data_IF_290507228383
#
_entry.id   IF_290507228383
#
_cell.length_a   1.000
_cell.length_b   1.000
_cell.length_c   1.000
_cell.angle_alpha   90.00
_cell.angle_beta   90.00
_cell.angle_gamma   90.00
#
_symmetry.space_group_name_H-M   'P 1'
#
loop_
_entity.id
_entity.type
_entity.pdbx_description
1 polymer ?
#
# COMPACT_ATOMS: atom_id res chain seq x y z
N UNK A 1 -15.55 15.95 32.44
CA UNK A 1 -15.13 15.99 31.27
C UNK A 1 -16.02 17.02 30.84
N UNK A 2 -16.79 17.83 30.82
CA UNK A 2 -17.36 19.14 30.65
C UNK A 2 -16.47 20.63 30.75
N UNK A 3 -15.62 20.53 31.75
CA UNK A 3 -15.14 21.62 32.65
C UNK A 3 -13.14 21.97 31.42
N UNK A 4 -12.66 21.02 30.83
CA UNK A 4 -11.60 21.45 30.72
C UNK A 4 -11.22 21.60 28.79
N UNK A 5 -12.67 21.35 28.08
CA UNK A 5 -12.43 21.51 26.55
C UNK A 5 -12.81 23.13 26.72
N UNK A 6 -13.30 23.97 26.45
CA UNK A 6 -13.11 25.65 26.72
C UNK A 6 -12.44 26.54 26.80
N UNK A 7 -10.82 26.01 27.08
CA UNK A 7 -9.45 26.97 26.71
C UNK A 7 -9.25 26.59 25.45
N UNK A 8 -9.73 26.04 24.37
CA UNK A 8 -9.03 25.77 22.98
C UNK A 8 -9.27 25.81 21.59
N UNK A 9 -10.80 26.33 21.56
CA UNK A 9 -11.45 26.48 20.25
C UNK A 9 -11.55 25.35 19.29
N UNK A 10 -11.35 24.38 20.24
CA UNK A 10 -11.54 22.68 19.50
C UNK A 10 -13.09 22.65 18.59
N UNK A 11 -13.73 22.81 17.33
CA UNK A 11 -14.75 22.16 17.23
C UNK A 11 -15.50 21.86 17.84
N UNK A 12 -17.30 22.37 18.48
CA UNK A 12 -17.75 21.23 19.47
C UNK A 12 -18.21 19.72 19.08
N UNK A 13 -18.07 19.49 17.76
CA UNK A 13 -18.16 18.79 16.65
C UNK A 13 -16.92 17.15 17.66
N UNK A 14 -15.35 17.27 17.30
CA UNK A 14 -14.24 16.66 17.77
C UNK A 14 -14.61 16.54 19.30
N UNK A 15 -15.08 17.23 20.20
CA UNK A 15 -15.21 17.25 21.69
C UNK A 15 -16.33 16.32 21.77
N UNK A 16 -16.89 16.08 21.13
CA UNK A 16 -18.57 15.00 21.12
C UNK A 16 -17.97 13.57 20.99
N UNK A 17 -17.14 13.56 19.66
CA UNK A 17 -16.89 12.44 19.64
C UNK A 17 -15.44 11.90 20.45
N UNK A 18 -15.10 12.87 20.63
CA UNK A 18 -13.43 12.40 21.80
C UNK A 18 -14.30 11.97 22.98
N UNK A 19 -15.32 12.60 23.53
CA UNK A 19 -15.80 12.29 25.06
C UNK A 19 -16.78 10.87 24.77
N UNK A 20 -17.22 10.83 23.57
CA UNK A 20 -18.20 9.33 23.44
C UNK A 20 -17.10 8.38 23.70
N UNK A 21 -15.78 8.51 22.37
CA UNK A 21 -14.89 7.44 22.61
C UNK A 21 -14.10 7.19 23.81
N UNK A 22 -14.12 8.19 24.56
CA UNK A 22 -13.30 7.61 25.62
C UNK A 22 -14.23 7.29 26.95
N UNK A 23 -15.87 7.38 27.20
CA UNK A 23 -16.26 6.95 28.10
C UNK A 23 -16.83 5.69 27.60
N UNK A 24 -16.68 5.02 26.24
CA UNK A 24 -17.06 3.89 25.94
C UNK A 24 -15.99 3.11 26.26
N UNK A 25 -14.55 3.40 25.91
CA UNK A 25 -13.37 2.85 26.52
C UNK A 25 -13.04 2.11 28.18
N UNK A 26 -13.75 3.51 28.92
CA UNK A 26 -13.92 3.52 29.83
C UNK A 26 -14.40 2.44 30.27
N UNK A 27 -15.98 2.53 29.85
CA UNK A 27 -16.49 1.50 30.52
C UNK A 27 -16.03 -0.01 29.96
N UNK A 28 -15.42 -0.39 28.42
CA UNK A 28 -15.20 -1.56 28.70
C UNK A 28 -13.88 -1.71 29.89
N UNK A 29 -12.88 -0.96 29.92
CA UNK A 29 -12.15 -1.09 30.65
C UNK A 29 -12.08 -1.20 31.96
N UNK A 30 -13.97 -0.85 32.54
CA UNK A 30 -14.53 -1.31 33.93
C UNK A 30 -14.95 -2.86 33.80
N UNK A 31 -15.49 -3.13 32.90
CA UNK A 31 -16.17 -4.33 32.79
C UNK A 31 -14.77 -5.77 33.13
N UNK A 32 -13.59 -5.17 32.18
CA UNK A 32 -12.64 -6.10 32.31
C UNK A 32 -12.36 -5.80 33.76
N UNK A 33 -11.98 -4.66 34.54
CA UNK A 33 -11.67 -4.90 35.60
C UNK A 33 -12.61 -5.31 36.91
N UNK A 34 -13.76 -5.56 36.75
CA UNK A 34 -14.60 -6.18 37.18
C UNK A 34 -14.66 -7.67 37.08
N UNK A 35 -14.37 -7.99 35.96
CA UNK A 35 -14.50 -9.59 35.34
C UNK A 35 -13.09 -10.26 36.10
N UNK A 36 -11.66 -9.23 36.18
CA UNK A 36 -10.78 -9.95 37.11
C UNK A 36 -11.04 -9.54 38.33
N UNK A 37 -11.82 -8.68 38.96
CA UNK A 37 -12.07 -8.94 40.58
C UNK A 37 -13.27 -9.80 40.79
N UNK A 38 -13.84 -10.34 40.41
CA UNK A 38 -14.62 -11.40 40.59
C UNK A 38 -14.38 -12.48 40.52
N UNK A 39 -12.59 -12.70 40.74
CA UNK A 39 -12.03 -14.01 41.15
C UNK A 39 -12.04 -15.88 39.96
N UNK A 40 -12.40 -15.07 38.77
CA UNK A 40 -12.33 -16.45 37.53
C UNK A 40 -11.34 -17.21 38.26
N UNK A 41 -12.10 -18.47 38.32
CA UNK A 41 -10.63 -19.23 38.09
C UNK A 41 -9.48 -19.53 37.41
N UNK A 42 -8.40 -20.00 37.84
CA UNK A 42 -7.21 -20.56 36.80
C UNK A 42 -8.01 -20.68 35.19
N UNK A 43 -9.06 -22.21 34.78
CA UNK A 43 -9.61 -22.26 33.60
C UNK A 43 -10.58 -21.02 33.27
N UNK A 44 -11.55 -20.25 34.01
CA UNK A 44 -11.82 -18.89 33.44
C UNK A 44 -10.86 -17.82 32.96
N UNK A 45 -9.90 -17.80 33.76
CA UNK A 45 -9.01 -16.59 33.06
C UNK A 45 -8.42 -16.90 31.92
N UNK A 46 -8.28 -18.46 31.59
CA UNK A 46 -7.32 -18.99 30.27
C UNK A 46 -8.26 -19.23 29.33
N UNK A 47 -9.80 -19.42 28.89
CA UNK A 47 -10.79 -18.93 28.16
C UNK A 47 -10.95 -17.41 28.06
N UNK A 48 -11.03 -16.45 29.02
CA UNK A 48 -11.52 -15.25 28.88
C UNK A 48 -9.82 -14.55 28.44
N UNK A 49 -9.20 -14.72 28.47
CA UNK A 49 -7.53 -14.70 27.88
C UNK A 49 -7.88 -14.95 26.09
N UNK A 50 -7.84 -16.33 26.15
CA UNK A 50 -8.35 -16.90 25.08
C UNK A 50 -9.20 -16.28 23.99
N UNK A 51 -10.46 -15.73 24.38
CA UNK A 51 -11.25 -14.96 23.71
C UNK A 51 -11.03 -13.63 23.61
N UNK A 52 -10.53 -12.72 24.32
CA UNK A 52 -9.70 -11.58 24.37
C UNK A 52 -8.60 -11.61 23.26
N UNK A 53 -7.77 -12.62 22.83
CA UNK A 53 -6.41 -12.83 22.02
C UNK A 53 -7.29 -12.87 20.95
N UNK A 54 -8.57 -13.98 20.37
CA UNK A 54 -8.70 -13.71 19.17
C UNK A 54 -9.56 -12.81 18.75
N UNK A 55 -10.21 -12.29 19.76
CA UNK A 55 -10.84 -10.82 19.37
C UNK A 55 -9.83 -9.94 18.91
N UNK A 56 -8.73 -9.85 19.73
CA UNK A 56 -7.78 -8.90 19.26
C UNK A 56 -7.04 -9.16 17.90
N UNK A 57 -6.70 -10.57 17.80
CA UNK A 57 -6.21 -11.47 16.58
C UNK A 57 -7.11 -10.37 14.89
N UNK A 58 -8.10 -10.67 15.54
CA UNK A 58 -9.09 -10.38 14.57
C UNK A 58 -9.19 -8.85 14.01
N UNK A 59 -9.51 -8.20 15.19
CA UNK A 59 -8.95 -6.61 14.62
C UNK A 59 -7.83 -6.11 14.20
N UNK A 60 -6.49 -6.77 14.80
CA UNK A 60 -5.37 -6.36 14.04
C UNK A 60 -5.35 -7.07 12.87
N UNK A 61 -5.96 -7.87 12.19
CA UNK A 61 -6.06 -8.52 10.86
C UNK A 61 -6.73 -7.70 9.96
N UNK A 62 -7.59 -6.79 10.83
CA UNK A 62 -9.01 -5.78 10.10
C UNK A 62 -8.12 -4.69 9.59
N UNK A 63 -6.87 -3.97 10.80
CA UNK A 63 -6.08 -2.84 10.75
C UNK A 63 -4.83 -3.34 10.07
N UNK A 64 -4.38 -4.54 9.46
CA UNK A 64 -3.28 -5.07 8.82
C UNK A 64 -2.29 -3.95 7.75
N UNK A 65 -3.55 -3.11 7.03
CA UNK A 65 -2.98 -2.09 6.26
C UNK A 65 -2.21 -1.06 6.91
N UNK A 66 -2.52 -0.65 8.22
CA UNK A 66 -1.97 0.88 8.90
C UNK A 66 -0.10 -0.13 9.22
N UNK A 67 -0.17 -1.66 9.71
CA UNK A 67 0.91 -2.03 10.20
C UNK A 67 1.68 -2.32 8.85
N UNK A 68 1.68 -2.44 7.97
CA UNK A 68 1.79 -2.43 6.30
C UNK A 68 2.32 -1.12 6.07
N UNK A 69 2.14 -0.42 6.30
CA UNK A 69 2.14 0.74 5.74
C UNK A 69 3.29 1.14 6.81
N UNK A 70 3.25 1.10 8.33
CA UNK A 70 4.25 1.73 9.27
C UNK A 70 5.52 0.55 8.78
N UNK A 71 5.38 -0.56 8.48
CA UNK A 71 6.61 -1.48 8.50
C UNK A 71 7.40 -1.07 7.17
N UNK A 72 6.83 -1.05 6.02
CA UNK A 72 7.16 -0.11 5.04
C UNK A 72 8.04 1.13 4.96
N UNK A 73 7.36 2.27 6.11
CA UNK A 73 8.33 3.27 6.18
C UNK A 73 9.38 2.99 6.78
N UNK A 74 9.89 1.88 7.88
CA UNK A 74 10.94 1.59 8.94
C UNK A 74 11.43 0.94 7.72
N UNK A 75 11.50 0.32 6.26
CA UNK A 75 12.23 -0.14 5.45
C UNK A 75 12.65 0.73 4.93
N UNK A 76 11.67 1.79 3.87
CA UNK A 76 12.43 2.78 3.20
C UNK A 76 13.30 4.11 3.60
N UNK A 77 12.95 4.07 4.88
CA UNK A 77 14.16 4.78 5.62
C UNK A 77 15.41 4.26 5.67
N UNK A 78 16.13 2.94 6.06
CA UNK A 78 17.00 2.37 6.63
C UNK A 78 17.06 1.16 5.03
N UNK A 79 16.24 0.48 4.41
CA UNK A 79 17.36 -0.25 3.46
C UNK A 79 17.07 0.04 1.97
N UNK A 80 16.41 1.39 1.93
CA UNK A 80 16.32 1.85 0.40
C UNK A 80 17.15 2.84 0.46
N UNK A 81 17.58 2.62 -1.14
CA UNK A 81 18.47 3.96 -1.73
C UNK A 81 18.05 5.46 -1.89
N UNK A 82 16.41 5.66 -1.60
CA UNK A 82 16.20 6.70 -1.85
C UNK A 82 16.02 7.52 -0.85
N UNK A 83 16.40 8.96 -1.20
CA UNK A 83 16.33 9.99 0.17
C UNK A 83 15.30 11.09 -0.38
N UNK A 84 14.87 12.34 0.39
CA UNK A 84 14.54 13.51 0.14
C UNK A 84 15.64 14.24 -1.11
N UNK A 85 14.49 14.53 -1.80
CA UNK A 85 15.27 14.98 -2.90
C UNK A 85 15.89 14.45 -3.93
N UNK A 86 15.76 13.08 -4.03
CA UNK A 86 15.86 12.00 -5.28
C UNK A 86 14.86 12.51 -5.99
N UNK A 87 15.13 11.97 -7.74
CA UNK A 87 14.06 12.03 -8.92
C UNK A 87 13.76 10.17 -9.04
N UNK A 88 13.14 10.10 -8.71
CA UNK A 88 12.29 9.01 -9.03
C UNK A 88 10.80 8.69 -9.82
N UNK A 89 10.90 7.22 -10.18
CA UNK A 89 9.85 7.16 -11.69
C UNK A 89 9.47 5.79 -10.68
N UNK A 90 7.81 5.93 -10.23
CA UNK A 90 7.24 4.70 -9.96
C UNK A 90 6.93 4.00 -11.62
N UNK A 91 7.11 2.28 -11.63
CA UNK A 91 6.45 1.89 -12.55
C UNK A 91 4.90 1.19 -11.98
N UNK A 92 4.29 1.98 -12.49
CA UNK A 92 2.42 1.54 -12.73
C UNK A 92 2.22 1.74 -13.91
N UNK A 93 1.35 0.54 -14.16
CA UNK A 93 0.74 0.30 -15.53
C UNK A 93 -0.38 1.27 -15.84
N UNK A 94 -1.05 1.62 -14.80
CA UNK A 94 -1.97 2.74 -15.15
C UNK A 94 -1.52 4.29 -15.26
N UNK A 95 -0.66 4.87 -14.32
CA UNK A 95 0.16 6.00 -14.82
C UNK A 95 1.33 6.07 -14.48
N UNK A 96 2.23 7.04 -15.33
CA UNK A 96 3.60 7.22 -15.41
C UNK A 96 3.79 7.98 -14.25
N UNK A 97 4.35 7.61 -13.21
CA UNK A 97 4.35 8.52 -11.93
C UNK A 97 5.81 8.62 -12.19
N UNK A 98 6.10 10.22 -12.03
CA UNK A 98 7.39 10.47 -12.16
C UNK A 98 7.70 11.78 -11.49
N UNK A 99 8.49 11.68 -10.38
CA UNK A 99 9.11 13.11 -9.65
C UNK A 99 10.24 13.18 -8.40
N UNK A 100 10.55 14.30 -7.90
CA UNK A 100 11.00 14.25 -6.58
C UNK A 100 10.43 14.32 -5.10
N UNK A 101 11.17 13.23 -4.42
CA UNK A 101 10.81 13.09 -3.33
C UNK A 101 10.84 14.09 -2.46
N UNK A 102 9.79 14.33 -1.55
CA UNK A 102 9.60 16.00 -1.19
C UNK A 102 9.65 15.62 0.40
N UNK A 103 8.91 14.38 0.94
CA UNK A 103 8.39 14.22 2.03
C UNK A 103 8.61 12.37 2.24
N UNK A 104 9.20 11.54 3.30
CA UNK A 104 9.08 10.52 3.30
C UNK A 104 8.08 10.63 4.97
N UNK A 105 6.95 10.30 5.30
CA UNK A 105 6.37 10.21 6.20
C UNK A 105 5.42 8.79 6.79
N UNK A 106 4.86 8.87 7.65
CA UNK A 106 5.33 6.69 8.35
C UNK A 106 3.98 6.48 7.92
N UNK A 107 3.49 6.44 6.72
CA UNK A 107 1.95 6.10 6.27
C UNK A 107 2.41 6.72 4.62
N UNK A 108 2.95 7.39 4.15
CA UNK A 108 3.25 7.94 2.89
C UNK A 108 4.11 8.66 2.24
N UNK A 109 4.47 8.72 0.90
CA UNK A 109 5.52 9.51 0.79
C UNK A 109 4.91 10.48 -0.46
N UNK A 110 5.22 11.71 -0.21
CA UNK A 110 4.68 13.07 -0.79
C UNK A 110 6.22 12.87 -1.72
N UNK A 111 5.10 12.89 -3.12
CA UNK A 111 6.23 12.87 -4.48
C UNK A 111 5.99 14.13 -5.23
N UNK A 112 6.49 15.45 -5.46
CA UNK A 112 6.54 16.38 -6.33
C UNK A 112 6.66 16.19 -7.53
N UNK A 113 5.47 16.28 -8.48
CA UNK A 113 5.65 16.08 -10.18
C UNK A 113 6.67 17.26 -10.45
N UNK A 114 7.21 17.24 -11.51
CA UNK A 114 7.57 18.36 -12.44
C UNK A 114 6.80 19.42 -12.71
N UNK A 115 5.61 19.06 -12.86
CA UNK A 115 4.27 19.81 -13.32
C UNK A 115 4.14 20.73 -11.99
N UNK A 116 4.26 20.54 -11.19
CA UNK A 116 4.50 21.28 -9.84
C UNK A 116 3.42 20.39 -8.43
N UNK A 117 2.82 19.43 -8.86
CA UNK A 117 1.81 18.57 -8.40
C UNK A 117 2.60 18.02 -6.99
N UNK A 118 1.49 17.70 -5.95
CA UNK A 118 2.60 17.01 -5.03
C UNK A 118 1.48 15.96 -4.76
N UNK A 119 2.04 14.77 -5.37
CA UNK A 119 1.12 13.34 -5.28
C UNK A 119 1.65 12.76 -3.74
N UNK A 120 0.59 12.00 -3.11
CA UNK A 120 0.62 11.56 -1.48
C UNK A 120 0.29 9.59 -2.31
N UNK A 121 1.70 8.99 -2.12
CA UNK A 121 1.80 7.61 -2.43
C UNK A 121 1.60 6.80 -1.26
N UNK A 122 0.75 5.81 -0.95
CA UNK A 122 0.77 4.90 0.45
C UNK A 122 2.65 4.31 0.57
N UNK A 123 3.09 4.19 1.74
CA UNK A 123 4.56 3.50 1.73
C UNK A 123 4.29 1.79 1.08
N UNK A 124 3.39 1.31 1.91
CA UNK A 124 3.45 0.18 1.06
C UNK A 124 3.18 -0.22 -0.47
N UNK A 125 2.62 0.77 -0.80
CA UNK A 125 2.68 0.41 -2.69
C UNK A 125 3.82 0.66 -3.29
N UNK A 126 4.69 1.73 -2.80
CA UNK A 126 6.12 1.79 -2.73
C UNK A 126 6.39 0.38 -2.95
N UNK A 127 6.82 0.33 -2.17
CA UNK A 127 7.81 -1.67 -2.23
C UNK A 127 6.78 -2.51 -2.99
N UNK A 128 6.06 -2.21 -3.34
CA UNK A 128 5.13 -3.08 -3.82
C UNK A 128 5.77 -2.82 -5.61
N UNK A 129 5.77 -1.75 -6.11
CA UNK A 129 6.10 -1.52 -7.27
C UNK A 129 7.52 -1.19 -7.32
N UNK A 130 7.80 -1.66 -8.74
CA UNK A 130 9.70 -1.20 -9.25
C UNK A 130 9.60 0.27 -9.48
N UNK A 131 10.46 1.05 -8.63
CA UNK A 131 11.10 2.52 -8.86
C UNK A 131 12.10 2.43 -9.33
N UNK A 132 12.44 3.28 -10.13
CA UNK A 132 13.30 4.10 -10.95
C UNK A 132 14.37 5.16 -10.46
N UNK A 133 15.41 4.95 -9.54
CA UNK A 133 15.88 6.18 -8.92
C UNK A 133 16.99 6.79 -10.50
N UNK A 134 16.95 8.22 -10.74
CA UNK A 134 17.97 8.95 -11.84
C UNK A 134 19.36 9.21 -10.45
N UNK A 135 20.12 8.78 -11.26
CA UNK A 135 21.83 8.99 -10.89
C UNK A 135 21.80 10.44 -11.20
N UNK A 136 22.80 11.32 -10.28
CA UNK A 136 23.06 12.32 -10.57
C UNK A 136 24.14 12.69 -12.17
N UNK A 137 23.24 13.03 -13.22
CA UNK A 137 24.04 13.09 -14.21
C UNK A 137 22.81 13.07 -15.11
N UNK A 138 21.70 11.49 -14.91
CA UNK A 138 20.52 11.66 -15.72
C UNK A 138 19.69 12.78 -15.93
N UNK A 139 19.08 13.38 -16.75
CA UNK A 139 17.95 14.31 -16.83
C UNK A 139 16.32 13.16 -17.28
N UNK A 140 16.45 12.46 -18.28
CA UNK A 140 15.30 11.62 -18.28
C UNK A 140 15.38 10.42 -17.99
N UNK A 141 14.42 9.60 -17.81
CA UNK A 141 14.36 7.94 -17.77
C UNK A 141 14.21 7.65 -18.78
N UNK A 142 15.21 6.11 -18.82
CA UNK A 142 15.27 5.90 -20.04
C UNK A 142 13.80 4.89 -20.14
N UNK A 143 13.34 4.49 -21.41
CA UNK A 143 12.13 4.64 -22.03
C UNK A 143 11.92 3.18 -22.06
N UNK A 144 13.24 2.32 -22.24
CA UNK A 144 13.68 0.75 -22.59
C UNK A 144 14.58 0.62 -21.19
N UNK A 145 14.40 0.03 -20.51
CA UNK A 145 15.19 -0.44 -18.90
C UNK A 145 15.98 -1.33 -19.72
N UNK A 146 15.66 -2.35 -20.78
CA UNK A 146 16.61 -3.10 -21.39
C UNK A 146 16.80 -2.63 -22.89
N UNK A 147 17.75 -2.72 -23.54
CA UNK A 147 17.66 -2.88 -24.78
C UNK A 147 16.98 -3.43 -25.49
N UNK A 148 16.32 -3.33 -26.52
CA UNK A 148 15.71 -4.80 -27.36
C UNK A 148 16.86 -6.08 -27.48
N UNK A 149 16.96 -7.20 -27.48
CA UNK A 149 17.98 -8.09 -27.18
C UNK A 149 18.76 -8.30 -28.36
N UNK A 150 19.95 -7.64 -28.64
CA UNK A 150 20.47 -7.44 -29.65
C UNK A 150 21.68 -8.53 -29.89
N UNK A 151 20.34 -9.53 -31.32
CA UNK A 151 21.45 -10.75 -31.68
C UNK A 151 20.41 -11.45 -31.97
N UNK A 152 20.21 -12.34 -31.88
CA UNK A 152 19.43 -13.82 -32.56
C UNK A 152 18.11 -14.16 -32.07
N UNK A 153 18.47 -13.34 -30.84
CA UNK A 153 16.90 -13.32 -29.58
C UNK A 153 16.19 -12.48 -30.32
N UNK A 154 16.43 -11.47 -31.22
CA UNK A 154 15.46 -10.29 -31.59
C UNK A 154 14.50 -10.83 -32.67
N UNK A 155 15.27 -11.67 -33.51
CA UNK A 155 14.80 -12.18 -34.49
C UNK A 155 13.50 -13.21 -34.45
N UNK A 156 13.50 -14.43 -33.01
CA UNK A 156 12.43 -15.23 -32.50
C UNK A 156 11.76 -13.77 -31.92
N UNK A 157 11.80 -12.70 -31.72
CA UNK A 157 10.41 -12.30 -31.27
C UNK A 157 9.95 -11.25 -32.03
N UNK A 158 10.20 -11.22 -33.40
CA UNK A 158 9.88 -10.85 -34.54
C UNK A 158 9.18 -11.96 -35.41
N UNK A 159 9.47 -13.24 -35.01
CA UNK A 159 8.61 -14.07 -35.72
C UNK A 159 7.01 -14.19 -35.65
N UNK A 160 6.81 -13.90 -36.64
CA UNK A 160 5.07 -13.26 -36.18
C UNK A 160 4.32 -14.42 -35.91
N UNK A 161 3.75 -13.73 -34.76
CA UNK A 161 1.89 -13.52 -34.62
C UNK A 161 1.42 -13.56 -36.00
N UNK A 162 1.72 -13.65 -37.28
CA UNK A 162 0.60 -13.66 -38.38
C UNK A 162 0.92 -15.12 -38.70
N UNK A 163 0.60 -16.03 -37.93
CA UNK A 163 -0.55 -17.51 -38.91
C UNK A 163 -1.86 -17.25 -38.11
N UNK A 164 -2.63 -16.44 -37.08
CA UNK A 164 -3.89 -16.42 -37.24
C UNK A 164 -4.92 -15.98 -38.07
N UNK A 165 -4.43 -15.07 -38.88
CA UNK A 165 -5.31 -13.86 -39.72
C UNK A 165 -5.35 -14.49 -40.89
N UNK A 166 -4.76 -15.31 -41.66
CA UNK A 166 -5.02 -15.52 -42.72
C UNK A 166 -5.04 -17.48 -43.13
N UNK A 167 -6.49 -17.51 -42.13
CA UNK A 167 -7.10 -19.13 -42.56
C UNK A 167 -8.64 -18.84 -42.37
N UNK A 168 -9.11 -17.84 -42.09
CA UNK A 168 -10.44 -17.63 -41.92
C UNK A 168 -10.94 -16.95 -43.77
N UNK A 169 -10.53 -17.20 -44.92
CA UNK A 169 -11.02 -16.75 -46.02
C UNK A 169 -10.40 -18.08 -47.15
N UNK A 170 -10.79 -18.95 -47.11
CA UNK A 170 -11.08 -19.57 -48.42
C UNK A 170 -11.97 -20.57 -47.71
N UNK A 171 -13.64 -20.72 -48.05
CA UNK A 171 -14.29 -21.72 -48.11
C UNK A 171 -14.39 -22.72 -49.55
N UNK A 172 -14.82 -23.74 -49.70
CA UNK A 172 -15.13 -24.95 -49.36
C UNK A 172 -15.01 -25.67 -50.80
N UNK A 173 -14.36 -26.97 -51.16
CA UNK A 173 -14.24 -27.71 -52.03
C UNK A 173 -14.40 -29.42 -51.96
N UNK A 174 -15.58 -30.03 -51.76
CA UNK A 174 -15.80 -31.21 -52.47
C UNK A 174 -14.35 -31.91 -52.89
N UNK A 175 -14.38 -33.14 -52.50
CA UNK A 175 -14.35 -34.41 -53.40
C UNK A 175 -13.77 -35.92 -52.73
N UNK A 176 -14.82 -36.46 -52.99
CA UNK A 176 -14.73 -37.98 -52.88
C UNK A 176 -13.41 -38.62 -53.10
N UNK A 177 -13.37 -39.90 -52.29
CA UNK A 177 -12.79 -41.06 -52.95
C UNK A 177 -12.11 -41.86 -51.08
N UNK A 178 -12.28 -42.89 -50.60
CA UNK A 178 -12.42 -44.32 -51.33
C UNK A 178 -13.67 -44.85 -49.78
#
# INVERSE_FOLDING_TARGET
MRKLGRRKQVPELRIKYLSKTTNITLFIALVIVICLLLGLGYNDVSVFLSSVFAVIGVALFAQWSLLSNITASIVIFFGFPYRVGDKIKVTDPDFDLSGTVEEISLFHVLIRTEAGNIITYPNSLILQKPVIKLDRGNRTFPQKLFPPPSGPAAQALESPTTAETKVVRAGPHVQKRQ
#
